data_IF_209595706591
#
_entry.id   IF_209595706591
#
_cell.length_a   1.000
_cell.length_b   1.000
_cell.length_c   1.000
_cell.angle_alpha   90.00
_cell.angle_beta   90.00
_cell.angle_gamma   90.00
#
_symmetry.space_group_name_H-M   'P 1'
#
loop_
_entity.id
_entity.type
_entity.pdbx_description
1 polymer ?
#
# COMPACT_ATOMS: atom_id res chain seq x y z
N UNK A 1 -8.55 1.02 27.94
CA UNK A 1 -8.53 0.94 27.63
C UNK A 1 -8.12 1.35 26.72
N UNK A 2 -8.53 1.87 26.37
CA UNK A 2 -8.18 2.37 25.52
C UNK A 2 -8.15 2.89 25.38
N UNK A 3 -8.03 3.09 25.09
CA UNK A 3 -8.06 3.45 24.48
C UNK A 3 -8.34 3.57 23.20
N UNK A 4 -7.70 3.99 23.14
CA UNK A 4 -8.23 4.08 22.57
C UNK A 4 -8.04 4.49 21.62
N UNK A 5 -8.67 4.81 21.48
CA UNK A 5 -8.59 5.02 20.93
C UNK A 5 -8.45 5.25 20.04
N UNK A 6 -8.13 5.80 20.01
CA UNK A 6 -8.29 5.93 19.26
C UNK A 6 -7.93 6.83 18.84
N UNK A 7 -7.99 6.83 18.67
CA UNK A 7 -7.85 7.76 17.85
C UNK A 7 -7.42 7.69 16.69
N UNK A 8 -7.61 7.69 16.62
CA UNK A 8 -7.38 8.25 15.42
C UNK A 8 -6.84 7.45 14.44
N UNK A 9 -5.96 7.83 13.98
CA UNK A 9 -5.40 7.58 12.43
C UNK A 9 -4.75 5.84 12.98
N UNK A 10 -4.95 5.44 13.71
CA UNK A 10 -3.95 3.92 14.09
C UNK A 10 -4.77 3.03 15.51
N UNK A 11 -4.84 2.41 14.86
CA UNK A 11 -5.46 0.98 16.11
C UNK A 11 -4.40 1.05 17.62
N UNK A 12 -5.27 0.79 18.76
CA UNK A 12 -4.55 1.04 19.60
C UNK A 12 -3.48 0.05 19.23
N UNK A 13 -2.08 -0.10 20.15
CA UNK A 13 -1.20 -1.30 20.41
C UNK A 13 -0.34 -1.60 18.80
N UNK A 14 -0.63 -0.91 17.82
CA UNK A 14 0.16 -0.78 16.50
C UNK A 14 1.56 -0.83 16.77
N UNK A 15 2.34 -1.66 16.08
CA UNK A 15 3.63 -2.08 16.01
C UNK A 15 4.25 -1.42 15.23
N UNK A 16 3.70 -1.53 13.78
CA UNK A 16 4.14 -1.47 12.86
C UNK A 16 3.28 -0.18 11.83
N UNK A 17 4.14 0.71 10.86
CA UNK A 17 3.76 1.37 10.16
C UNK A 17 4.14 0.93 8.54
N UNK A 18 3.94 1.46 7.69
CA UNK A 18 3.90 1.85 6.12
C UNK A 18 4.17 3.37 5.78
N UNK A 19 5.25 3.44 5.13
CA UNK A 19 5.38 4.93 4.51
C UNK A 19 5.73 4.69 3.16
N UNK A 20 4.39 5.08 2.55
CA UNK A 20 4.26 5.21 0.38
C UNK A 20 4.56 6.60 0.21
N UNK A 21 3.62 7.16 -0.38
CA UNK A 21 3.57 8.32 -0.37
C UNK A 21 2.08 9.40 0.05
N UNK A 22 2.93 9.84 0.89
CA UNK A 22 1.80 10.40 2.36
C UNK A 22 2.71 9.84 3.84
N UNK A 23 1.41 10.09 4.72
CA UNK A 23 2.12 9.83 6.26
C UNK A 23 2.16 8.52 6.48
N UNK A 24 2.94 8.56 7.81
CA UNK A 24 2.80 6.92 7.87
C UNK A 24 1.49 6.58 8.61
N UNK A 25 1.17 4.90 8.29
CA UNK A 25 -0.04 4.60 8.04
C UNK A 25 -0.11 3.15 8.94
N UNK A 26 -1.03 2.52 9.41
CA UNK A 26 -1.11 1.30 10.59
C UNK A 26 -2.20 0.98 9.49
N UNK A 27 -1.80 -0.40 9.14
CA UNK A 27 -3.28 -1.38 8.20
C UNK A 27 -3.76 -0.28 7.20
N UNK A 28 -3.24 0.82 6.11
CA UNK A 28 -3.99 1.63 5.58
C UNK A 28 -5.23 0.93 4.73
N UNK A 29 -6.36 1.11 4.38
CA UNK A 29 -6.85 1.21 3.21
C UNK A 29 -6.75 1.15 1.90
N UNK A 30 -5.96 2.48 1.78
CA UNK A 30 -5.34 3.03 0.95
C UNK A 30 -4.23 3.15 0.90
N UNK A 31 -3.36 3.18 -0.72
CA UNK A 31 -2.31 3.66 -0.39
C UNK A 31 -1.50 4.30 -1.73
N UNK A 32 -1.11 5.41 -2.03
CA UNK A 32 -0.63 6.01 -3.51
C UNK A 32 0.99 5.32 -3.56
N UNK A 33 0.93 4.64 -4.89
CA UNK A 33 2.24 4.80 -5.11
C UNK A 33 3.08 5.64 -6.26
N UNK A 34 2.36 6.45 -6.64
CA UNK A 34 2.61 7.11 -7.73
C UNK A 34 2.76 8.41 -7.13
N UNK A 35 3.93 8.84 -6.42
CA UNK A 35 3.59 9.92 -5.85
C UNK A 35 3.36 11.61 -5.93
N UNK A 36 3.62 11.36 -7.46
CA UNK A 36 3.50 12.85 -7.98
C UNK A 36 2.40 13.16 -8.46
N UNK A 37 1.95 11.90 -9.28
CA UNK A 37 0.68 12.40 -9.62
C UNK A 37 -0.74 11.39 -9.28
N UNK A 38 -0.31 10.67 -8.45
CA UNK A 38 -1.24 9.13 -8.12
C UNK A 38 -1.86 8.77 -9.27
N UNK A 39 -1.35 8.30 -9.86
CA UNK A 39 -2.04 7.56 -11.06
C UNK A 39 -1.94 6.19 -10.89
N UNK A 40 -1.19 5.86 -9.69
CA UNK A 40 -1.11 4.35 -9.84
C UNK A 40 -1.46 4.25 -7.92
N UNK A 41 -2.03 3.71 -7.13
CA UNK A 41 -2.12 3.41 -5.96
C UNK A 41 -2.72 1.87 -5.80
N UNK A 42 -3.33 1.52 -4.63
CA UNK A 42 -4.03 0.82 -3.84
C UNK A 42 -5.20 1.14 -3.55
N UNK A 43 -6.68 0.23 -3.60
CA UNK A 43 -7.60 0.82 -2.76
C UNK A 43 -8.21 -0.76 -1.53
N UNK A 44 -9.17 -0.48 -0.83
CA UNK A 44 -9.95 -1.29 -0.32
C UNK A 44 -8.96 -2.44 0.35
N UNK A 45 -7.77 -2.26 0.59
CA UNK A 45 -6.94 -3.32 0.98
C UNK A 45 -7.27 -3.71 2.81
N UNK A 46 -7.43 -4.81 2.82
CA UNK A 46 -7.90 -5.57 4.12
C UNK A 46 -7.21 -6.65 4.80
N UNK A 47 -6.04 -5.87 5.57
CA UNK A 47 -4.57 -6.33 5.79
C UNK A 47 -5.19 -7.57 6.87
N UNK A 48 -4.08 -8.75 7.24
CA UNK A 48 -3.77 -9.93 8.02
C UNK A 48 -1.94 -9.75 8.47
N UNK A 49 -2.30 -10.13 9.63
CA UNK A 49 -1.18 -10.23 10.33
C UNK A 49 -0.75 -8.62 10.54
N UNK A 50 -0.80 -7.95 10.01
CA UNK A 50 -0.25 -6.63 10.51
C UNK A 50 0.67 -6.46 11.92
N UNK A 51 1.87 -5.88 11.88
CA UNK A 51 2.89 -5.92 12.90
C UNK A 51 3.49 -6.83 13.10
N UNK A 52 3.56 -8.44 12.22
CA UNK A 52 4.52 -9.44 12.15
C UNK A 52 5.27 -8.82 11.47
N UNK A 53 6.36 -9.82 10.80
CA UNK A 53 7.36 -9.47 9.92
C UNK A 53 6.54 -9.19 8.96
N UNK A 54 5.48 -10.17 8.10
CA UNK A 54 5.19 -10.49 6.90
C UNK A 54 3.65 -10.09 7.19
N UNK A 55 2.61 -9.24 6.60
CA UNK A 55 1.29 -8.77 6.82
C UNK A 55 0.64 -8.91 5.41
N UNK A 56 0.16 -9.65 4.80
CA UNK A 56 -1.00 -9.96 3.47
C UNK A 56 -2.20 -9.14 3.05
N UNK A 57 -2.04 -7.95 2.57
CA UNK A 57 -3.73 -7.81 2.06
C UNK A 57 -4.20 -8.21 0.56
N UNK A 58 -5.55 -8.28 0.72
CA UNK A 58 -6.65 -8.44 -0.34
C UNK A 58 -6.75 -7.12 -1.21
N UNK A 59 -6.92 -6.18 -2.00
CA UNK A 59 -7.71 -5.19 -2.23
C UNK A 59 -7.30 -5.17 -3.68
N UNK A 60 -7.54 -3.86 -4.33
CA UNK A 60 -7.57 -3.72 -6.00
C UNK A 60 -6.69 -2.55 -5.87
N UNK A 61 -6.04 -2.56 -7.28
CA UNK A 61 -5.16 -1.62 -7.69
C UNK A 61 -5.83 -1.04 -8.35
N UNK A 62 -5.15 0.58 -8.52
CA UNK A 62 -6.04 1.33 -9.70
C UNK A 62 -4.86 1.98 -10.43
N UNK A 63 -4.97 2.20 -11.28
CA UNK A 63 -3.99 3.09 -12.31
C UNK A 63 -4.32 3.49 -13.76
N UNK A 64 -3.90 4.25 -13.77
CA UNK A 64 -4.77 5.51 -14.82
C UNK A 64 -4.01 4.95 -16.55
N UNK A 65 -4.37 4.76 -17.52
CA UNK A 65 -4.09 4.17 -18.58
C UNK A 65 -2.82 5.24 -19.37
N UNK A 66 -3.55 6.66 -19.01
CA UNK A 66 -2.59 7.59 -19.94
C UNK A 66 -2.46 7.73 -20.78
N UNK A 67 -3.75 6.75 -21.49
CA UNK A 67 -3.97 7.23 -22.98
C UNK A 67 -5.16 8.27 -23.60
N UNK A 68 -4.97 9.37 -24.31
CA UNK A 68 -3.85 9.60 -25.12
C UNK A 68 -2.68 10.04 -23.87
N UNK A 69 -3.08 11.09 -22.58
CA UNK A 69 -2.51 11.17 -21.95
C UNK A 69 -2.70 11.32 -20.34
N UNK A 70 -2.20 11.35 -19.62
CA UNK A 70 -2.54 10.62 -18.17
C UNK A 70 -3.69 11.76 -17.95
N UNK A 71 -3.89 13.15 -18.32
CA UNK A 71 -5.26 14.24 -17.80
C UNK A 71 -6.51 13.53 -18.42
N UNK A 72 -6.13 12.67 -19.53
CA UNK A 72 -7.37 12.17 -20.40
C UNK A 72 -7.82 10.66 -20.40
N UNK A 73 -6.47 10.38 -19.56
CA UNK A 73 -6.91 9.03 -19.39
C UNK A 73 -7.72 8.36 -18.42
N UNK A 74 -7.71 7.27 -18.27
CA UNK A 74 -8.60 6.45 -17.83
C UNK A 74 -8.32 5.84 -16.79
N UNK A 75 -8.92 5.50 -15.19
CA UNK A 75 -8.28 4.59 -14.21
C UNK A 75 -9.05 3.24 -14.26
N UNK A 76 -8.01 2.54 -14.29
CA UNK A 76 -8.96 0.61 -14.54
C UNK A 76 -8.55 -0.27 -13.42
N UNK A 77 -9.44 -0.50 -12.99
CA UNK A 77 -8.90 -1.20 -11.37
C UNK A 77 -8.75 -2.60 -11.86
N UNK A 78 -8.13 -3.40 -10.67
CA UNK A 78 -7.16 -4.86 -11.00
C UNK A 78 -7.36 -5.60 -9.46
N UNK A 79 -7.48 -6.50 -9.27
CA UNK A 79 -7.70 -7.39 -8.05
C UNK A 79 -6.03 -8.01 -7.86
N UNK A 80 -5.56 -7.70 -6.28
CA UNK A 80 -4.24 -7.82 -6.14
C UNK A 80 -4.41 -8.37 -4.67
N UNK A 81 -3.40 -9.02 -4.63
CA UNK A 81 -2.66 -9.01 -2.85
C UNK A 81 -0.78 -8.47 -3.01
N UNK A 82 -1.36 -7.89 -2.01
CA UNK A 82 -0.40 -7.47 -1.66
C UNK A 82 0.64 -7.37 0.00
N UNK A 83 1.94 -7.82 0.15
CA UNK A 83 2.43 -8.01 0.78
C UNK A 83 3.38 -7.06 1.27
N UNK A 84 3.52 -6.61 2.59
CA UNK A 84 4.32 -6.26 3.31
C UNK A 84 5.51 -6.45 4.05
N UNK A 85 6.46 -6.46 4.25
CA UNK A 85 7.76 -7.35 4.09
C UNK A 85 9.00 -6.32 4.84
N UNK A 86 9.70 -6.96 5.69
CA UNK A 86 11.34 -5.98 5.75
C UNK A 86 10.95 -5.09 6.83
N UNK A 87 10.04 -5.83 8.13
CA UNK A 87 9.44 -4.47 9.25
C UNK A 87 11.28 -4.49 9.85
N UNK A 88 11.47 -3.58 9.72
CA UNK A 88 12.71 -2.84 10.81
C UNK A 88 12.55 -1.17 11.17
N UNK A 89 13.92 -0.54 11.98
CA UNK A 89 13.47 0.32 12.80
C UNK A 89 13.31 1.41 11.42
N UNK A 90 12.97 2.61 11.62
CA UNK A 90 12.66 3.39 11.28
C UNK A 90 12.56 4.93 12.19
N UNK A 91 13.48 5.56 12.23
CA UNK A 91 13.60 6.54 13.62
C UNK A 91 12.69 5.71 15.03
N UNK A 92 11.67 6.41 15.52
CA UNK A 92 11.62 5.81 16.68
C UNK A 92 10.15 4.95 16.11
N UNK A 93 9.85 4.47 14.93
CA UNK A 93 8.78 3.55 14.68
C UNK A 93 9.54 2.71 13.86
N UNK A 94 8.53 1.34 13.50
CA UNK A 94 8.93 0.41 13.00
C UNK A 94 8.29 0.47 11.64
N UNK A 95 8.68 -0.02 10.70
CA UNK A 95 8.27 0.27 9.39
C UNK A 95 8.42 -0.99 8.19
N UNK A 96 7.10 -1.51 7.54
CA UNK A 96 7.95 -2.24 6.07
C UNK A 96 8.69 -1.28 5.14
N UNK A 97 9.67 -1.84 5.16
CA UNK A 97 10.17 -1.30 3.94
C UNK A 97 10.13 -2.12 2.33
N UNK A 98 9.52 -2.66 2.31
CA UNK A 98 9.00 -3.24 1.37
C UNK A 98 7.27 -3.92 0.57
N UNK A 99 6.88 -3.52 -0.14
CA UNK A 99 5.54 -4.07 -0.79
C UNK A 99 5.74 -4.75 -1.96
N UNK A 100 5.05 -5.66 -2.06
CA UNK A 100 5.30 -6.21 -3.50
C UNK A 100 3.88 -6.66 -3.27
N UNK A 101 3.25 -6.53 -4.79
CA UNK A 101 1.75 -6.72 -5.27
C UNK A 101 1.74 -7.53 -6.29
N UNK A 102 0.84 -8.89 -6.07
CA UNK A 102 0.84 -9.38 -6.84
C UNK A 102 -0.90 -9.78 -7.97
N UNK A 103 -0.45 -9.32 -8.85
CA UNK A 103 -1.95 -9.29 -9.93
C UNK A 103 -2.92 -10.69 -10.14
N UNK A 104 -3.94 -10.84 -9.47
CA UNK A 104 -4.44 -12.50 -9.55
C UNK A 104 -4.68 -12.49 -11.42
N UNK A 105 -5.02 -11.66 -11.55
CA UNK A 105 -5.33 -11.54 -13.66
C UNK A 105 -5.01 -10.85 -14.29
N UNK A 106 -5.73 -9.76 -14.61
CA UNK A 106 -5.27 -8.66 -15.89
C UNK A 106 -4.31 -7.59 -14.91
N UNK A 107 -3.22 -7.02 -15.09
CA UNK A 107 -2.63 -6.18 -14.74
C UNK A 107 -2.40 -5.06 -15.95
N UNK A 108 -1.75 -3.78 -15.45
CA UNK A 108 -1.65 -2.58 -15.95
C UNK A 108 -0.82 -3.04 -17.25
N UNK A 109 -0.86 -2.35 -18.57
CA UNK A 109 0.21 -2.17 -19.58
C UNK A 109 1.36 -1.73 -18.57
N UNK A 110 3.05 -2.53 -18.82
CA UNK A 110 4.10 -2.11 -18.69
C UNK A 110 4.60 -2.65 -16.67
N UNK A 111 3.70 -3.15 -16.47
CA UNK A 111 3.78 -3.18 -14.97
C UNK A 111 4.02 -5.01 -14.84
N UNK A 112 4.96 -5.59 -14.03
CA UNK A 112 5.15 -6.78 -13.94
C UNK A 112 3.95 -7.51 -13.40
N UNK A 113 3.40 -8.74 -13.47
CA UNK A 113 2.75 -9.40 -12.46
C UNK A 113 3.01 -9.45 -11.01
N UNK A 114 3.90 -9.39 -10.99
CA UNK A 114 4.93 -9.62 -9.27
C UNK A 114 5.50 -7.86 -9.25
N UNK A 115 4.81 -7.05 -8.56
CA UNK A 115 5.42 -5.41 -8.83
C UNK A 115 5.52 -5.38 -7.23
N UNK A 116 7.09 -4.96 -7.41
CA UNK A 116 7.96 -4.70 -6.24
C UNK A 116 8.22 -3.46 -6.15
N UNK A 117 7.97 -2.95 -4.72
CA UNK A 117 8.30 -1.23 -4.22
C UNK A 117 9.18 -1.46 -2.84
N UNK A 118 10.67 -0.65 -3.21
CA UNK A 118 11.21 -0.81 -1.88
C UNK A 118 11.06 0.69 -1.44
N UNK A 119 10.42 0.45 -0.15
CA UNK A 119 9.84 1.87 0.59
C UNK A 119 11.03 2.25 1.43
N UNK A 120 10.83 3.73 1.64
CA UNK A 120 11.88 4.92 2.18
C UNK A 120 11.99 4.12 3.72
N UNK A 121 12.60 4.47 4.14
CA UNK A 121 13.42 4.12 5.37
C UNK A 121 13.61 2.31 5.57
#
# INVERSE_FOLDING_TARGET
>A
MLADLRVGCSPPGATAWIFACGPLAAAPRTLTLACGDANYGLDRLAWHGWGRPRATATGIARANDCTPNCAAGHFHSYRVTATADRLNACGRARTYARLTIVYAAARPEGVARRDVHELAC
#
